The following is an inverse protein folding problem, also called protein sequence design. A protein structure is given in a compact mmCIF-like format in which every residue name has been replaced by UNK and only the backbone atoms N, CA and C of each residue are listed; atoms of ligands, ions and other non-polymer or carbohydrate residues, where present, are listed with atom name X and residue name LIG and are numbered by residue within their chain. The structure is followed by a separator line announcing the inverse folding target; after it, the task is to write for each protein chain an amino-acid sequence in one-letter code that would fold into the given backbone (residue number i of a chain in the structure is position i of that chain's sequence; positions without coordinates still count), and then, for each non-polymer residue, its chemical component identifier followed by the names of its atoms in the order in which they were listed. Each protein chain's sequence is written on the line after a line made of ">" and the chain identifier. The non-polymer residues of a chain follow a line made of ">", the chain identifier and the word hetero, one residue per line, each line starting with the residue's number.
data_IF_970069731088
#
_entry.id   IF_970069731088
#
_cell.length_a   1.000
_cell.length_b   1.000
_cell.length_c   1.000
_cell.angle_alpha   90.00
_cell.angle_beta   90.00
_cell.angle_gamma   90.00
#
_symmetry.space_group_name_H-M   'P 1'
#
loop_
_entity.id
_entity.type
_entity.pdbx_description
1 polymer ?
#
# COMPACT_ATOMS: atom_id res chain seq x y z
N UNK A 1 8.53 16.65 -2.40
CA UNK A 1 7.32 15.55 -2.29
C UNK A 1 7.39 14.96 -3.39
N UNK A 2 7.36 13.65 -2.57
CA UNK A 2 7.24 12.08 -3.76
C UNK A 2 5.64 12.65 -3.99
N UNK A 3 5.71 12.28 -5.79
CA UNK A 3 4.75 12.42 -6.43
C UNK A 3 3.88 13.46 -7.02
N UNK A 4 4.74 14.01 -7.77
CA UNK A 4 4.60 15.86 -8.26
C UNK A 4 3.00 15.57 -8.99
N UNK A 5 2.63 14.25 -9.32
CA UNK A 5 1.12 14.33 -10.36
C UNK A 5 0.07 14.04 -9.79
N UNK A 6 0.42 14.02 -8.47
CA UNK A 6 -0.78 13.27 -7.04
C UNK A 6 -1.72 14.69 -6.96
N UNK A 7 -2.55 13.79 -6.62
CA UNK A 7 -4.10 14.78 -6.17
C UNK A 7 -3.70 15.68 -5.00
N UNK A 8 -2.78 15.37 -3.98
CA UNK A 8 -2.33 16.39 -3.27
C UNK A 8 -1.43 17.61 -4.12
N UNK A 9 -0.55 17.28 -5.06
CA UNK A 9 0.32 18.18 -5.53
C UNK A 9 -1.06 19.09 -6.15
N UNK A 10 -2.02 18.72 -6.81
CA UNK A 10 -2.79 19.43 -7.63
C UNK A 10 -3.65 20.24 -7.07
N UNK A 11 -3.94 19.89 -5.74
CA UNK A 11 -5.20 20.59 -5.04
C UNK A 11 -4.13 21.49 -4.10
N UNK A 12 -2.91 21.43 -3.95
CA UNK A 12 -1.31 22.20 -3.41
C UNK A 12 -1.13 23.47 -4.33
N UNK A 13 -1.64 23.44 -6.03
CA UNK A 13 -1.13 24.36 -6.93
C UNK A 13 -2.76 24.80 -7.17
N UNK A 14 -3.66 25.04 -6.44
CA UNK A 14 -5.35 25.11 -7.18
C UNK A 14 -5.07 24.69 -8.47
N UNK A 15 -4.44 23.61 -8.74
CA UNK A 15 -5.35 23.07 -10.12
C UNK A 15 -6.12 21.65 -9.92
N UNK A 16 -6.89 20.83 -9.18
CA UNK A 16 -7.69 20.62 -8.52
C UNK A 16 -8.78 21.53 -7.23
N UNK A 17 -10.00 21.21 -7.45
CA UNK A 17 -10.90 21.41 -6.79
C UNK A 17 -11.25 20.28 -5.13
N UNK A 18 -11.09 21.10 -4.64
CA UNK A 18 -11.19 20.19 -2.90
C UNK A 18 -12.26 21.18 -2.00
N UNK A 19 -12.85 20.74 -1.42
CA UNK A 19 -14.00 21.32 -0.32
C UNK A 19 -13.01 21.72 0.58
N UNK A 20 -13.72 23.10 0.91
CA UNK A 20 -13.11 23.62 2.09
C UNK A 20 -14.41 23.45 3.21
N UNK A 21 -13.75 22.87 4.55
CA UNK A 21 -14.57 23.23 5.58
C UNK A 21 -15.01 24.88 6.23
N UNK A 22 -15.80 24.83 7.48
CA UNK A 22 -15.52 26.06 7.69
C UNK A 22 -14.56 26.82 8.32
N UNK A 23 -13.40 25.93 8.60
CA UNK A 23 -12.21 26.21 8.92
C UNK A 23 -11.03 26.43 8.17
N UNK A 24 -11.36 26.05 7.06
CA UNK A 24 -10.62 26.66 5.74
C UNK A 24 -9.29 25.20 5.12
N UNK A 25 -9.83 24.03 5.95
CA UNK A 25 -9.12 22.99 5.58
C UNK A 25 -9.94 21.62 4.71
N UNK A 26 -8.88 21.55 3.97
CA UNK A 26 -9.43 20.78 2.91
C UNK A 26 -10.33 18.99 3.46
N UNK A 27 -11.20 18.59 2.87
CA UNK A 27 -12.07 17.74 3.37
C UNK A 27 -12.06 16.84 2.10
N UNK A 28 -11.59 15.65 2.05
CA UNK A 28 -11.47 14.51 1.75
C UNK A 28 -12.70 13.85 1.90
N UNK A 29 -13.54 13.64 1.29
CA UNK A 29 -15.08 12.24 0.99
C UNK A 29 -14.17 11.04 1.43
N UNK A 30 -13.40 10.56 1.90
CA UNK A 30 -12.65 9.11 2.05
C UNK A 30 -12.68 8.65 3.82
N UNK A 31 -12.17 7.26 3.71
CA UNK A 31 -12.29 6.72 5.59
C UNK A 31 -10.56 6.91 5.54
N UNK A 32 -10.31 8.13 6.57
CA UNK A 32 -9.19 8.09 7.37
C UNK A 32 -8.32 7.09 7.34
N UNK A 33 -8.96 6.18 8.16
CA UNK A 33 -8.31 4.71 8.34
C UNK A 33 -6.95 4.28 7.71
N UNK A 34 -7.22 4.74 6.50
CA UNK A 34 -5.76 4.28 6.02
C UNK A 34 -4.81 4.97 5.86
N UNK A 35 -4.98 6.15 5.57
CA UNK A 35 -4.54 7.33 5.49
C UNK A 35 -3.18 7.98 5.93
N UNK A 36 -2.82 7.37 6.88
CA UNK A 36 -1.58 7.01 7.74
C UNK A 36 -0.34 6.55 6.43
N UNK A 37 -1.01 5.88 6.03
CA UNK A 37 0.02 4.97 5.23
C UNK A 37 0.03 5.39 3.60
N UNK A 38 -0.66 6.53 3.25
CA UNK A 38 -0.76 7.49 2.32
C UNK A 38 0.63 8.36 2.49
N UNK A 39 0.29 9.01 4.01
CA UNK A 39 0.72 9.97 4.20
C UNK A 39 2.63 9.84 4.50
N UNK A 40 2.72 8.29 5.13
CA UNK A 40 3.78 8.09 4.75
C UNK A 40 4.73 7.84 3.98
N UNK A 41 4.07 6.97 3.10
CA UNK A 41 4.76 6.64 1.61
C UNK A 41 5.15 8.52 1.03
N UNK A 42 4.10 8.89 0.87
CA UNK A 42 4.35 10.38 0.55
C UNK A 42 5.46 11.49 1.34
N UNK A 43 5.83 10.93 2.44
CA UNK A 43 6.86 11.34 3.18
C UNK A 43 7.96 10.81 3.09
N UNK A 44 8.28 9.49 2.83
CA UNK A 44 9.66 8.35 2.58
C UNK A 44 9.95 9.34 1.50
N UNK A 45 11.32 9.57 1.62
CA UNK A 45 12.16 9.86 0.79
C UNK A 45 13.05 8.69 0.14
N UNK A 46 13.29 7.30 0.83
CA UNK A 46 13.45 5.93 0.10
C UNK A 46 12.78 5.46 0.13
N UNK A 47 12.60 5.11 -1.21
CA UNK A 47 11.61 3.26 -1.59
C UNK A 47 11.75 2.25 -0.89
N UNK A 48 12.91 2.31 0.24
CA UNK A 48 13.22 0.84 1.01
C UNK A 48 12.18 0.83 2.30
N UNK A 49 11.99 2.32 2.61
CA UNK A 49 11.52 2.43 3.92
C UNK A 49 9.73 2.03 3.80
N UNK A 50 9.74 2.76 2.21
CA UNK A 50 7.73 2.57 2.03
C UNK A 50 7.95 0.82 1.73
N UNK A 51 8.59 0.19 1.25
CA UNK A 51 8.38 -1.11 1.52
C UNK A 51 8.10 -1.77 2.58
N UNK A 52 9.47 -1.42 3.56
CA UNK A 52 9.30 -2.25 4.83
C UNK A 52 8.32 -1.53 5.43
N UNK A 53 7.51 -0.97 5.39
CA UNK A 53 6.18 -0.47 6.08
C UNK A 53 5.12 -1.08 5.08
N UNK A 54 5.26 -1.39 3.77
CA UNK A 54 3.97 -1.74 3.49
C UNK A 54 4.07 -2.93 3.18
N UNK A 55 5.18 -3.84 3.51
CA UNK A 55 5.25 -5.37 3.74
C UNK A 55 4.78 -5.99 5.04
N UNK A 56 4.31 -4.58 6.03
CA UNK A 56 3.57 -5.41 7.47
C UNK A 56 2.21 -5.05 7.33
N UNK A 57 1.81 -4.53 6.88
CA UNK A 57 0.12 -4.06 6.41
C UNK A 57 -0.96 -5.75 6.34
N UNK A 58 -1.98 -6.17 7.16
CA UNK A 58 -2.45 -7.13 6.90
C UNK A 58 -3.16 -6.90 5.50
N UNK A 59 -4.18 -7.94 5.22
CA UNK A 59 -4.79 -8.21 3.84
C UNK A 59 -5.73 -7.28 3.30
N UNK A 60 -6.64 -6.84 4.72
CA UNK A 60 -7.86 -5.61 4.93
C UNK A 60 -7.30 -4.16 4.67
N UNK A 61 -6.44 -3.97 5.11
CA UNK A 61 -5.63 -2.40 5.22
C UNK A 61 -4.94 -2.73 3.66
N UNK A 62 -4.17 -3.32 3.45
CA UNK A 62 -4.26 -3.60 1.33
C UNK A 62 -5.07 -2.72 0.51
N UNK A 63 -6.61 -3.28 0.37
CA UNK A 63 -7.11 -3.42 -0.38
C UNK A 63 -7.53 -1.80 0.38
N UNK A 64 -7.82 -1.23 1.08
CA UNK A 64 -7.99 0.32 1.04
C UNK A 64 -6.78 1.11 1.20
N UNK A 65 -5.91 0.59 0.89
CA UNK A 65 -4.78 1.78 0.71
C UNK A 65 -4.70 1.42 -0.76
N UNK A 66 -4.75 0.26 -1.60
CA UNK A 66 -4.75 0.79 -3.40
C UNK A 66 -6.09 1.30 -3.63
N UNK A 67 -7.75 1.33 -2.89
CA UNK A 67 -8.47 2.08 -3.10
C UNK A 67 -7.79 3.45 -3.57
N UNK A 68 -7.34 3.88 -2.30
CA UNK A 68 -6.45 5.46 -1.76
C UNK A 68 -6.02 5.64 -2.57
N UNK A 69 -5.03 4.60 -2.84
CA UNK A 69 -3.63 4.68 -3.90
C UNK A 69 -4.33 5.70 -5.46
N UNK A 70 -5.88 4.73 -5.67
CA UNK A 70 -6.18 5.13 -7.32
C UNK A 70 -6.31 6.27 -7.19
N UNK A 71 -7.66 6.50 -6.20
CA UNK A 71 -8.45 8.23 -5.76
C UNK A 71 -7.48 9.09 -5.64
N UNK A 72 -5.85 9.20 -4.84
CA UNK A 72 -5.01 10.56 -4.48
C UNK A 72 -4.03 10.42 -6.16
N UNK A 73 -4.34 9.10 -7.41
CA UNK A 73 -3.08 9.08 -8.73
C UNK A 73 -1.92 9.17 -7.82
N UNK A 74 -1.76 8.14 -7.02
CA UNK A 74 -0.62 7.37 -6.96
C UNK A 74 -0.06 6.20 -7.25
N UNK A 75 0.06 6.28 -8.70
CA UNK A 75 0.48 5.18 -9.17
C UNK A 75 1.47 4.22 -8.34
N UNK A 76 2.72 5.29 -8.42
CA UNK A 76 3.84 4.17 -7.84
C UNK A 76 3.75 3.24 -6.81
N UNK A 77 2.44 4.20 -5.87
CA UNK A 77 2.46 3.22 -4.26
C UNK A 77 1.38 2.04 -4.93
N UNK A 78 0.57 2.20 -5.95
CA UNK A 78 -0.21 1.27 -6.48
C UNK A 78 0.66 0.00 -6.83
N UNK A 79 1.82 0.60 -8.00
CA UNK A 79 2.75 -0.58 -8.79
C UNK A 79 3.10 -1.17 -7.48
N UNK A 80 3.83 -0.85 -6.47
CA UNK A 80 4.45 -1.53 -5.06
C UNK A 80 4.05 -2.22 -4.38
N UNK A 81 2.48 -1.67 -3.93
CA UNK A 81 1.12 -2.71 -3.31
C UNK A 81 1.01 -3.78 -4.09
N UNK A 82 1.20 -3.94 -5.43
CA UNK A 82 0.89 -4.75 -6.39
C UNK A 82 1.93 -5.74 -6.25
N UNK A 83 3.17 -5.28 -6.65
CA UNK A 83 4.48 -6.28 -6.56
C UNK A 83 4.77 -6.56 -5.19
N UNK A 84 4.57 -6.02 -3.82
CA UNK A 84 4.45 -6.53 -2.24
C UNK A 84 3.53 -8.24 -2.69
N UNK A 85 2.14 -8.09 -3.08
CA UNK A 85 1.44 -9.02 -2.60
C UNK A 85 1.40 -10.34 -3.42
N UNK A 86 2.51 -9.77 -4.91
CA UNK A 86 2.75 -11.24 -5.70
C UNK A 86 3.58 -11.69 -5.29
N UNK A 87 4.76 -10.73 -4.62
CA UNK A 87 6.15 -11.24 -3.76
C UNK A 87 5.36 -12.25 -2.68
N UNK A 88 4.85 -11.44 -1.98
CA UNK A 88 4.17 -12.38 -0.43
C UNK A 88 3.44 -14.00 -0.61
N UNK A 89 2.35 -13.83 -2.07
CA UNK A 89 1.78 -14.66 -2.69
C UNK A 89 2.97 -15.71 -2.91
N UNK A 90 3.86 -15.35 -3.77
CA UNK A 90 4.37 -16.48 -4.35
C UNK A 90 5.73 -17.26 -3.11
N UNK A 91 6.17 -16.35 -2.22
CA UNK A 91 6.97 -17.17 -1.10
C UNK A 91 6.03 -18.19 -0.27
N UNK A 92 4.68 -17.70 -0.20
CA UNK A 92 3.97 -18.35 0.69
C UNK A 92 3.45 -19.96 -0.04
N UNK A 93 3.19 -19.94 -1.22
CA UNK A 93 3.51 -20.65 -2.19
C UNK A 93 4.36 -22.18 -2.20
N UNK A 94 5.94 -21.13 -1.66
CA UNK A 94 7.02 -21.99 -2.00
C UNK A 94 7.24 -22.38 -0.83
N UNK A 95 6.89 -21.87 0.37
CA UNK A 95 7.62 -22.27 1.69
C UNK A 95 5.94 -23.76 1.95
N UNK A 96 5.19 -23.33 1.44
CA UNK A 96 3.97 -24.53 1.47
C UNK A 96 4.20 -25.77 0.43
N UNK A 97 5.19 -25.51 -0.75
CA UNK A 97 5.54 -26.59 -1.39
C UNK A 97 7.11 -27.43 -0.87
N UNK A 98 7.63 -26.26 -0.20
CA UNK A 98 8.97 -27.25 0.47
C UNK A 98 8.56 -27.88 1.74
N UNK A 99 7.22 -27.52 2.63
CA UNK A 99 6.74 -28.07 3.50
C UNK A 99 6.12 -29.42 3.43
N UNK A 100 5.19 -29.65 2.27
CA UNK A 100 5.17 -30.85 1.33
C UNK A 100 6.05 -31.65 0.80
N UNK A 101 7.08 -31.15 0.19
CA UNK A 101 8.35 -31.82 -0.37
C UNK A 101 9.21 -32.52 1.41
N UNK A 102 8.85 -31.91 2.42
CA UNK A 102 9.54 -32.67 3.87
C UNK A 102 8.88 -33.39 4.44
N UNK A 103 7.13 -33.34 4.11
CA UNK A 103 6.79 -34.57 5.22
C UNK A 103 6.36 -35.41 3.84
N UNK A 104 6.41 -35.64 2.84
CA UNK A 104 6.37 -36.68 1.84
C UNK A 104 7.37 -37.50 2.15
N UNK A 105 8.90 -37.00 2.62
CA UNK A 105 10.28 -37.72 2.44
C UNK A 105 10.31 -38.23 4.20
N UNK A 106 9.38 -38.21 5.15
CA UNK A 106 9.32 -38.75 6.23
C UNK A 106 9.11 -40.11 6.28
N UNK A 107 9.77 -41.38 6.58
CA UNK A 107 9.24 -42.40 6.67
C UNK A 107 7.99 -42.66 7.45
N UNK A 108 7.12 -42.81 7.25
CA UNK A 108 5.57 -43.54 8.03
C UNK A 108 6.30 -44.55 9.08
N UNK A 109 6.71 -44.00 10.38
CA UNK A 109 6.72 -45.12 11.11
C UNK A 109 5.23 -45.48 11.79
N UNK A 110 4.99 -46.39 10.97
CA UNK A 110 3.86 -47.05 11.85
C UNK A 110 4.44 -48.22 12.87
#
# INVERSE_FOLDING_TARGET
>A
MRSENSLFAQILRGEADAPLDHEGRYRIARDGSSFEHILRFLEHTDPSEAVADLTKICRSTYWRILSDADYYNLKELKELLKTIEIVKRTCDEMLTAECWKRLVKKPLNF
#
